data_IF_282789177384
#
_entry.id   IF_282789177384
#
_cell.length_a   1.000
_cell.length_b   1.000
_cell.length_c   1.000
_cell.angle_alpha   90.00
_cell.angle_beta   90.00
_cell.angle_gamma   90.00
#
_symmetry.space_group_name_H-M   'P 1'
#
loop_
_entity.id
_entity.type
_entity.pdbx_description
1 polymer ?
#
# COMPACT_ATOMS: atom_id res chain seq x y z
N UNK A 1 14.03 -35.80 51.30
CA UNK A 1 14.91 -35.06 50.81
C UNK A 1 14.61 -34.81 49.48
N UNK A 2 13.80 -35.91 49.07
CA UNK A 2 13.70 -35.64 47.66
C UNK A 2 12.62 -35.14 46.67
N UNK A 3 11.56 -34.85 47.83
CA UNK A 3 10.13 -33.83 47.30
C UNK A 3 10.39 -32.66 47.36
N UNK A 4 11.44 -32.08 48.04
CA UNK A 4 11.99 -30.85 47.67
C UNK A 4 12.64 -30.26 46.58
N UNK A 5 13.43 -31.17 46.25
CA UNK A 5 14.28 -30.83 45.25
C UNK A 5 13.60 -30.96 43.87
N UNK A 6 12.94 -31.97 43.38
CA UNK A 6 11.82 -32.06 41.98
C UNK A 6 10.79 -30.92 42.77
N UNK A 7 10.69 -30.41 43.61
CA UNK A 7 9.35 -28.92 44.19
C UNK A 7 10.45 -27.47 43.37
N UNK A 8 11.41 -27.28 44.03
CA UNK A 8 12.39 -26.46 43.53
C UNK A 8 12.50 -26.30 41.90
N UNK A 9 13.11 -27.45 41.53
CA UNK A 9 13.45 -27.74 40.15
C UNK A 9 12.30 -27.40 38.88
N UNK A 10 10.74 -28.03 39.40
CA UNK A 10 9.86 -27.65 38.91
C UNK A 10 9.28 -26.22 39.18
N UNK A 11 9.66 -25.60 40.22
CA UNK A 11 8.98 -24.29 40.04
C UNK A 11 9.89 -23.26 39.23
N UNK A 12 11.32 -23.82 38.98
CA UNK A 12 12.45 -22.86 38.44
C UNK A 12 11.91 -23.11 36.91
N UNK A 13 11.73 -24.46 36.74
CA UNK A 13 11.07 -24.55 35.16
C UNK A 13 9.81 -23.91 34.77
N UNK A 14 8.98 -23.80 35.67
CA UNK A 14 7.76 -23.31 35.38
C UNK A 14 8.02 -21.51 35.82
N UNK A 15 8.66 -20.95 36.47
CA UNK A 15 9.24 -19.69 36.31
C UNK A 15 9.94 -19.31 34.75
N UNK A 16 10.69 -20.07 34.68
CA UNK A 16 11.42 -19.96 33.34
C UNK A 16 11.15 -20.12 32.55
N UNK A 17 9.67 -20.52 32.21
CA UNK A 17 8.89 -20.76 30.88
C UNK A 17 7.68 -20.22 30.41
N UNK A 18 7.46 -19.39 32.16
CA UNK A 18 6.44 -18.01 32.40
C UNK A 18 7.50 -17.22 32.07
N UNK A 19 8.77 -17.08 32.27
CA UNK A 19 9.09 -15.31 31.38
C UNK A 19 9.65 -15.58 29.66
N UNK A 20 10.02 -17.17 29.51
CA UNK A 20 9.57 -16.85 28.52
C UNK A 20 8.42 -16.77 27.24
N UNK A 21 7.60 -17.20 27.86
CA UNK A 21 6.30 -17.20 27.37
C UNK A 21 6.12 -15.55 27.05
N UNK A 22 6.53 -14.93 28.58
CA UNK A 22 6.30 -13.71 28.41
C UNK A 22 6.89 -12.66 27.93
N UNK A 23 8.23 -13.28 27.62
CA UNK A 23 8.93 -12.58 26.39
C UNK A 23 8.80 -12.60 24.93
N UNK A 24 8.38 -13.83 24.76
CA UNK A 24 7.99 -14.51 23.21
C UNK A 24 6.10 -13.58 22.72
N UNK A 25 5.26 -13.64 23.65
CA UNK A 25 4.83 -12.47 23.56
C UNK A 25 5.27 -11.14 23.52
N UNK A 26 5.73 -10.76 24.06
CA UNK A 26 5.62 -9.43 23.99
C UNK A 26 6.89 -9.10 22.71
N UNK A 27 7.59 -10.10 22.27
CA UNK A 27 8.26 -9.83 20.77
C UNK A 27 7.46 -9.56 19.97
N UNK A 28 6.24 -10.75 19.64
CA UNK A 28 5.53 -10.86 18.39
C UNK A 28 4.25 -9.65 18.69
N UNK A 29 3.94 -8.94 20.14
CA UNK A 29 3.26 -7.54 19.95
C UNK A 29 3.71 -6.81 19.04
N UNK A 30 5.42 -6.26 19.33
CA UNK A 30 6.16 -5.41 18.84
C UNK A 30 5.90 -5.65 17.56
N UNK A 31 6.48 -6.63 17.00
CA UNK A 31 6.33 -7.55 15.80
C UNK A 31 5.20 -7.52 14.90
N UNK A 32 4.10 -7.43 15.41
CA UNK A 32 2.50 -7.25 14.69
C UNK A 32 2.88 -5.31 14.45
N UNK A 33 3.21 -4.89 15.58
CA UNK A 33 3.05 -3.30 15.50
C UNK A 33 4.10 -2.62 14.35
N UNK A 34 5.02 -3.01 14.12
CA UNK A 34 6.04 -2.97 13.19
C UNK A 34 5.29 -2.78 11.70
N UNK A 35 4.95 -4.86 11.56
CA UNK A 35 4.09 -4.86 10.89
C UNK A 35 3.13 -3.99 9.75
N UNK A 36 1.62 -3.82 11.05
CA UNK A 36 0.68 -2.43 10.48
C UNK A 36 0.77 -1.74 10.57
N UNK A 37 1.78 -0.99 11.39
CA UNK A 37 2.42 0.63 10.81
C UNK A 37 2.78 0.38 9.08
N UNK A 38 3.68 -0.84 9.07
CA UNK A 38 4.28 -0.65 7.71
C UNK A 38 3.32 -1.14 6.47
N UNK A 39 2.15 -1.92 6.53
CA UNK A 39 0.97 -1.88 5.67
C UNK A 39 -0.39 -1.25 5.46
N UNK A 40 0.43 0.14 6.35
CA UNK A 40 -0.83 1.10 5.92
C UNK A 40 -0.05 1.94 4.95
N UNK A 41 0.99 1.79 4.79
CA UNK A 41 1.62 2.36 3.36
C UNK A 41 0.94 1.40 1.86
N UNK A 42 0.80 0.58 2.18
CA UNK A 42 -0.22 -0.72 1.39
C UNK A 42 -1.58 0.01 1.41
N UNK A 43 -1.88 -0.14 2.31
CA UNK A 43 -3.73 0.39 2.25
C UNK A 43 -3.81 1.88 2.16
N UNK A 44 -2.79 3.14 2.16
CA UNK A 44 -3.03 3.91 1.26
C UNK A 44 -2.98 4.06 -0.05
N UNK A 45 -2.00 3.09 -0.91
CA UNK A 45 -2.36 2.78 -2.08
C UNK A 45 -3.34 2.07 -2.61
N UNK A 46 -3.84 1.16 -1.93
CA UNK A 46 -5.16 0.77 -2.28
C UNK A 46 -6.29 2.05 -2.31
N UNK A 47 -6.40 2.42 -1.13
CA UNK A 47 -6.89 3.90 -1.25
C UNK A 47 -7.21 4.35 -1.96
N UNK A 48 -5.77 5.08 -2.40
CA UNK A 48 -5.53 6.27 -3.40
C UNK A 48 -5.90 5.79 -4.42
N UNK A 49 -5.67 4.60 -4.75
CA UNK A 49 -5.95 4.20 -6.24
C UNK A 49 -7.30 3.73 -6.08
N UNK A 50 -8.17 3.74 -5.54
CA UNK A 50 -9.69 3.18 -5.44
C UNK A 50 -10.63 4.01 -5.10
N UNK A 51 -9.76 5.37 -4.77
CA UNK A 51 -10.87 6.42 -4.44
C UNK A 51 -11.45 7.21 -6.19
N UNK A 52 -10.42 7.10 -7.30
CA UNK A 52 -10.41 7.48 -8.18
C UNK A 52 -12.42 6.90 -9.38
N UNK A 53 -12.40 5.45 -8.63
CA UNK A 53 -13.65 4.95 -9.11
C UNK A 53 -14.91 5.30 -8.78
N UNK A 54 -15.44 5.92 -8.00
CA UNK A 54 -16.26 6.76 -6.94
C UNK A 54 -16.55 7.98 -8.02
N UNK A 55 -15.30 8.75 -8.47
CA UNK A 55 -15.27 9.66 -8.81
C UNK A 55 -15.24 10.21 -10.51
N UNK A 56 -15.21 8.95 -11.09
CA UNK A 56 -15.19 8.93 -12.64
C UNK A 56 -15.90 9.64 -13.57
N UNK A 57 -17.17 9.67 -13.54
CA UNK A 57 -18.25 10.51 -13.99
C UNK A 57 -18.50 11.47 -13.56
N UNK A 58 -18.08 12.11 -11.77
CA UNK A 58 -17.96 13.43 -11.74
C UNK A 58 -16.89 14.13 -12.40
N UNK A 59 -15.90 13.56 -12.44
CA UNK A 59 -14.72 14.07 -12.38
C UNK A 59 -14.59 14.98 -14.55
N UNK A 60 -15.42 13.40 -15.33
CA UNK A 60 -15.42 13.76 -16.59
C UNK A 60 -16.77 15.21 -16.40
N UNK A 61 -18.03 14.70 -15.86
CA UNK A 61 -18.60 16.21 -15.38
C UNK A 61 -17.96 17.22 -15.09
N UNK A 62 -17.75 17.18 -14.38
CA UNK A 62 -16.51 18.92 -13.95
C UNK A 62 -15.18 19.19 -14.86
N UNK A 63 -14.83 18.20 -15.09
CA UNK A 63 -13.69 19.23 -15.92
C UNK A 63 -13.64 19.03 -17.21
N UNK A 64 -13.80 17.63 -18.01
CA UNK A 64 -14.57 17.45 -19.35
C UNK A 64 -15.21 18.10 -20.44
N UNK A 65 -16.97 17.26 -19.90
CA UNK A 65 -17.67 18.13 -20.21
C UNK A 65 -18.35 19.68 -20.61
N UNK A 66 -17.66 20.51 -19.83
CA UNK A 66 -17.51 22.11 -20.08
C UNK A 66 -16.60 22.19 -21.05
N UNK A 67 -15.72 21.35 -21.68
CA UNK A 67 -15.04 21.90 -22.81
C UNK A 67 -15.82 21.47 -23.84
N UNK A 68 -16.61 20.99 -24.10
CA UNK A 68 -17.10 20.89 -25.32
C UNK A 68 -16.90 19.63 -26.62
N UNK A 69 -16.00 19.33 -25.83
CA UNK A 69 -14.81 18.72 -26.91
C UNK A 69 -15.50 17.19 -27.65
N UNK A 70 -15.11 16.40 -28.50
CA UNK A 70 -15.29 15.47 -29.76
C UNK A 70 -15.35 14.02 -28.49
N UNK A 71 -16.54 13.56 -28.97
CA UNK A 71 -16.56 11.76 -28.47
C UNK A 71 -15.40 11.34 -28.02
N UNK A 72 -14.23 11.09 -28.76
CA UNK A 72 -12.87 10.78 -28.88
C UNK A 72 -11.91 11.83 -28.36
N UNK A 73 -11.83 12.58 -28.15
CA UNK A 73 -11.43 13.54 -27.41
C UNK A 73 -11.91 13.40 -26.00
N UNK A 74 -13.14 13.92 -25.40
CA UNK A 74 -13.62 13.58 -24.39
C UNK A 74 -13.31 12.45 -23.11
N UNK A 75 -13.70 11.21 -24.16
CA UNK A 75 -13.21 10.22 -23.44
C UNK A 75 -11.22 10.10 -23.27
N UNK A 76 -10.67 10.41 -24.33
CA UNK A 76 -9.26 10.16 -23.91
C UNK A 76 -9.04 11.14 -22.77
N UNK A 77 -9.58 12.42 -22.40
CA UNK A 77 -9.02 13.16 -21.63
C UNK A 77 -9.39 12.94 -20.59
N UNK A 78 -10.89 11.97 -20.20
CA UNK A 78 -11.33 11.07 -18.59
C UNK A 78 -10.17 10.33 -18.67
N UNK A 79 -9.90 9.31 -19.53
CA UNK A 79 -8.81 8.31 -19.44
C UNK A 79 -7.46 9.15 -18.63
N UNK A 80 -7.11 9.61 -19.52
CA UNK A 80 -5.63 10.89 -19.10
C UNK A 80 -6.04 11.23 -17.74
N UNK A 81 -7.46 11.70 -17.10
CA UNK A 81 -6.94 11.95 -15.38
C UNK A 81 -7.03 11.09 -14.94
N UNK A 82 -8.19 10.04 -15.44
CA UNK A 82 -8.02 9.02 -13.97
C UNK A 82 -6.63 7.69 -14.39
N UNK A 83 -6.14 7.95 -15.11
CA UNK A 83 -5.08 7.05 -15.31
C UNK A 83 -3.55 8.01 -15.16
N UNK A 84 -3.92 9.58 -14.66
CA UNK A 84 -2.29 10.20 -14.41
C UNK A 84 -1.67 9.88 -13.04
N UNK A 85 -2.16 9.15 -12.22
CA UNK A 85 -1.43 8.42 -10.64
C UNK A 85 -0.41 7.82 -11.78
N UNK A 86 -1.05 6.83 -12.56
CA UNK A 86 -0.06 5.30 -12.66
C UNK A 86 1.21 6.32 -13.63
N UNK A 87 1.55 7.27 -14.15
CA UNK A 87 2.67 8.11 -14.44
C UNK A 87 3.58 8.30 -13.56
N UNK A 88 2.66 8.66 -12.12
CA UNK A 88 3.61 8.86 -10.92
C UNK A 88 4.56 7.47 -10.09
N UNK A 89 3.61 6.56 -10.45
CA UNK A 89 3.44 5.22 -10.46
C UNK A 89 5.06 4.76 -10.52
N UNK A 90 4.89 5.17 -11.95
CA UNK A 90 6.26 4.66 -12.60
C UNK A 90 7.48 5.48 -11.95
N UNK A 91 7.57 6.56 -11.76
CA UNK A 91 8.15 7.38 -11.04
C UNK A 91 8.53 7.18 -9.96
N UNK A 92 7.76 6.85 -8.98
CA UNK A 92 7.86 6.62 -7.77
C UNK A 92 8.60 5.19 -7.89
N UNK A 93 8.03 4.22 -8.53
CA UNK A 93 8.68 2.75 -8.58
C UNK A 93 10.25 2.76 -9.15
N UNK A 94 10.67 3.58 -9.74
CA UNK A 94 11.91 3.64 -10.54
C UNK A 94 13.03 4.77 -9.44
N UNK A 95 12.48 5.34 -8.48
CA UNK A 95 13.29 6.18 -7.52
C UNK A 95 13.58 6.04 -6.68
N UNK A 96 12.17 4.41 -6.12
CA UNK A 96 12.21 4.28 -4.44
C UNK A 96 13.12 3.75 -4.37
N UNK A 97 13.61 2.60 -4.95
CA UNK A 97 14.74 1.85 -4.63
C UNK A 97 16.12 2.92 -4.17
N UNK A 98 16.51 3.95 -4.81
CA UNK A 98 17.55 5.19 -4.64
C UNK A 98 16.92 6.03 -3.16
N UNK A 99 16.06 6.30 -2.91
CA UNK A 99 15.11 7.01 -2.17
C UNK A 99 14.94 6.01 -0.26
N UNK A 100 15.45 4.74 -0.56
CA UNK A 100 15.19 3.58 0.24
C UNK A 100 16.35 3.69 0.80
N UNK A 101 17.72 3.81 -0.41
CA UNK A 101 19.02 3.61 0.24
C UNK A 101 19.23 4.86 1.00
N UNK A 102 19.39 6.06 0.37
CA UNK A 102 19.40 7.14 0.74
C UNK A 102 19.45 7.75 2.06
N UNK A 103 17.82 8.00 2.62
CA UNK A 103 17.43 7.86 3.39
C UNK A 103 16.50 7.18 4.49
N UNK A 104 16.53 6.07 4.12
CA UNK A 104 16.25 4.19 5.00
C UNK A 104 15.09 4.01 4.89
N UNK A 105 14.42 3.40 5.05
CA UNK A 105 12.89 2.59 5.08
C UNK A 105 11.55 3.53 5.33
N UNK A 106 12.23 3.43 6.78
CA UNK A 106 11.09 4.46 7.42
C UNK A 106 10.98 6.16 6.88
N UNK A 107 12.48 6.73 6.64
CA UNK A 107 12.15 7.87 6.16
C UNK A 107 11.70 8.18 4.83
N UNK A 108 11.83 7.07 3.71
CA UNK A 108 10.93 6.92 2.61
C UNK A 108 9.30 6.24 2.22
N UNK A 109 8.92 5.62 3.30
CA UNK A 109 7.66 5.75 3.60
C UNK A 109 7.18 6.86 4.34
N UNK A 110 7.89 7.79 5.32
CA UNK A 110 6.87 9.23 5.56
C UNK A 110 7.13 10.22 4.31
N UNK A 111 8.21 10.28 3.49
CA UNK A 111 8.31 10.91 1.94
C UNK A 111 7.03 10.62 1.26
N UNK A 112 6.29 9.06 0.99
CA UNK A 112 5.24 8.71 0.24
C UNK A 112 3.96 9.42 0.94
N UNK A 113 3.95 8.96 2.47
CA UNK A 113 2.52 9.50 2.90
C UNK A 113 2.68 10.67 3.15
N UNK A 114 3.65 12.06 2.77
CA UNK A 114 3.68 13.39 2.46
C UNK A 114 2.84 13.50 1.52
N UNK A 115 3.89 12.47 0.53
CA UNK A 115 3.21 13.16 -1.02
C UNK A 115 1.48 12.66 -1.06
N UNK A 116 1.48 11.63 -0.12
CA UNK A 116 0.33 10.97 -0.54
C UNK A 116 -0.96 12.19 0.07
N UNK A 117 -0.24 12.82 1.31
CA UNK A 117 -1.20 13.84 1.96
C UNK A 117 -1.15 15.21 0.80
N UNK A 118 -0.12 15.49 -0.17
CA UNK A 118 -0.12 16.33 -0.51
C UNK A 118 -1.25 16.60 -1.67
N UNK A 119 -1.22 15.22 -2.50
CA UNK A 119 -2.36 14.76 -3.65
C UNK A 119 -3.87 14.41 -2.83
N UNK A 120 -3.92 13.93 -1.86
CA UNK A 120 -5.38 14.44 -1.26
C UNK A 120 -5.69 15.57 -1.33
N UNK A 121 -5.34 16.58 -0.30
CA UNK A 121 -5.42 18.07 0.17
C UNK A 121 -5.47 18.61 -1.98
N UNK A 122 -4.57 18.63 -2.94
CA UNK A 122 -4.40 19.25 -4.02
C UNK A 122 -5.40 18.31 -4.71
N UNK A 123 -5.70 16.97 -4.76
CA UNK A 123 -6.83 16.70 -5.51
C UNK A 123 -7.86 16.77 -5.35
N UNK A 124 -8.13 17.36 -3.46
CA UNK A 124 -9.67 17.00 -3.26
C UNK A 124 -9.98 18.80 -3.42
N UNK A 125 -9.06 19.67 -3.94
CA UNK A 125 -9.10 21.50 -3.54
C UNK A 125 -7.69 21.84 -4.93
N UNK A 126 -8.45 21.34 -5.95
CA UNK A 126 -7.35 21.98 -6.86
C UNK A 126 -6.92 23.83 -7.20
N UNK A 127 -7.86 24.29 -6.78
CA UNK A 127 -7.88 25.75 -6.80
C UNK A 127 -7.55 26.50 -6.02
N UNK A 128 -7.04 25.28 -4.87
CA UNK A 128 -5.84 26.35 -3.89
C UNK A 128 -4.52 26.75 -4.21
N UNK A 129 -4.40 27.83 -3.59
CA UNK A 129 -3.37 28.57 -4.03
C UNK A 129 -3.45 29.35 -5.45
N UNK A 130 -4.67 29.22 -6.39
CA UNK A 130 -4.60 29.35 -7.58
C UNK A 130 -6.44 30.67 -7.50
N UNK A 131 -6.87 30.30 -7.35
CA UNK A 131 -8.46 30.77 -6.66
C UNK A 131 -9.20 30.59 -5.44
N UNK A 132 -10.19 31.27 -5.48
CA UNK A 132 -11.49 30.98 -3.67
C UNK A 132 -11.56 29.45 -3.89
N UNK A 133 -11.47 28.68 -3.25
CA UNK A 133 -11.57 27.58 -2.99
C UNK A 133 -13.31 27.51 -3.31
N UNK A 134 -13.82 26.53 -3.98
CA UNK A 134 -15.07 25.97 -4.37
C UNK A 134 -15.65 27.57 -5.87
N UNK A 135 -14.74 27.85 -6.40
CA UNK A 135 -14.76 28.58 -7.60
C UNK A 135 -13.88 28.06 -8.49
N UNK A 136 -13.25 27.19 -8.70
CA UNK A 136 -12.75 26.68 -9.31
C UNK A 136 -13.35 25.58 -10.73
N UNK A 137 -13.14 26.25 -11.54
CA UNK A 137 -13.72 25.59 -13.06
C UNK A 137 -12.88 24.17 -13.78
N UNK A 138 -13.53 24.11 -15.21
CA UNK A 138 -12.53 23.10 -15.78
C UNK A 138 -11.18 23.45 -16.11
N UNK A 139 -10.61 24.25 -15.94
CA UNK A 139 -9.66 24.80 -16.68
C UNK A 139 -8.45 23.93 -15.33
N UNK A 140 -8.72 23.92 -14.79
CA UNK A 140 -8.09 23.29 -13.27
C UNK A 140 -7.85 21.46 -13.97
N UNK A 141 -8.17 21.16 -14.49
CA UNK A 141 -8.07 19.73 -15.15
C UNK A 141 -6.73 19.28 -14.91
N UNK A 142 -5.47 20.17 -15.44
CA UNK A 142 -4.13 20.03 -15.33
C UNK A 142 -3.79 20.52 -14.09
N UNK A 143 -4.18 21.14 -12.99
CA UNK A 143 -3.67 21.30 -11.57
C UNK A 143 -4.25 20.02 -10.63
N UNK A 144 -4.80 18.85 -11.00
CA UNK A 144 -5.57 18.06 -10.65
C UNK A 144 -4.85 17.00 -10.99
N UNK A 145 -4.46 16.93 -12.36
CA UNK A 145 -3.35 15.74 -12.66
C UNK A 145 -1.83 16.09 -12.46
N UNK A 146 -1.98 16.97 -12.29
CA UNK A 146 -0.53 16.98 -11.50
C UNK A 146 -0.18 16.45 -9.85
N UNK A 147 -1.55 17.08 -9.38
CA UNK A 147 -1.76 16.58 -7.61
C UNK A 147 -1.87 14.57 -7.56
N UNK A 148 -2.43 14.22 -8.56
CA UNK A 148 -2.80 12.94 -9.26
C UNK A 148 -1.21 12.04 -9.56
N UNK A 149 -0.34 13.19 -10.33
CA UNK A 149 1.07 12.44 -10.33
C UNK A 149 1.75 12.52 -8.78
N UNK A 150 1.30 13.30 -8.41
CA UNK A 150 1.90 13.74 -6.88
C UNK A 150 1.93 12.64 -6.19
N UNK A 151 1.21 12.09 -5.99
CA UNK A 151 0.41 11.01 -5.20
C UNK A 151 0.74 9.83 -5.83
N UNK A 152 0.69 9.39 -7.01
CA UNK A 152 0.91 8.27 -7.95
C UNK A 152 2.80 8.30 -7.18
N UNK A 153 3.51 9.27 -7.66
CA UNK A 153 5.14 9.12 -7.08
C UNK A 153 4.75 8.37 -5.19
N UNK A 154 3.67 8.91 -4.48
CA UNK A 154 3.89 8.19 -3.41
C UNK A 154 3.50 6.61 -2.73
N UNK A 155 2.20 6.57 -4.06
CA UNK A 155 2.08 5.08 -4.45
C UNK A 155 3.37 3.92 -5.01
N UNK A 156 4.15 4.94 -5.82
CA UNK A 156 5.45 3.85 -6.16
C UNK A 156 6.47 3.92 -5.33
N UNK A 157 7.09 4.57 -4.50
CA UNK A 157 7.49 4.61 -3.34
C UNK A 157 6.68 4.17 -2.24
N UNK A 158 5.44 3.86 -1.64
CA UNK A 158 4.96 2.79 -0.35
C UNK A 158 5.45 1.61 -1.21
N UNK A 159 4.62 1.41 -2.32
CA UNK A 159 4.47 -0.02 -2.56
C UNK A 159 5.82 -1.03 -2.56
N UNK A 160 6.68 -0.26 -2.94
CA UNK A 160 8.29 -0.97 -2.65
C UNK A 160 8.71 -0.86 -1.60
N UNK A 161 8.72 0.19 -0.66
CA UNK A 161 9.14 0.18 0.64
C UNK A 161 8.78 -0.26 1.99
N UNK A 162 6.64 -0.52 1.64
CA UNK A 162 6.06 -1.24 2.51
C UNK A 162 6.74 -2.96 2.95
N UNK A 163 6.70 -3.59 1.81
CA UNK A 163 6.84 -5.10 1.92
C UNK A 163 8.24 -5.10 1.95
N UNK A 164 9.47 -3.73 1.58
CA UNK A 164 11.02 -4.17 2.17
C UNK A 164 10.99 -3.97 3.58
N UNK A 165 10.12 -3.13 3.64
CA UNK A 165 10.51 -2.68 5.36
C UNK A 165 10.21 -3.96 6.55
N UNK A 166 8.79 -4.39 5.70
CA UNK A 166 8.19 -5.93 6.96
C UNK A 166 9.22 -6.97 6.59
N UNK A 167 9.95 -7.20 5.47
CA UNK A 167 10.49 -8.22 4.61
C UNK A 167 12.06 -8.19 5.58
N UNK A 168 12.12 -6.70 6.05
CA UNK A 168 13.80 -6.63 6.72
C UNK A 168 13.58 -6.60 8.61
N UNK A 169 12.25 -6.37 8.90
CA UNK A 169 12.27 -6.76 10.42
C UNK A 169 11.71 -8.43 10.80
N UNK A 170 10.90 -8.90 9.81
CA UNK A 170 10.22 -10.31 10.32
C UNK A 170 11.80 -11.49 10.07
N UNK A 171 11.13 -12.06 11.25
CA UNK A 171 12.31 -13.20 11.39
C UNK A 171 11.56 -14.08 10.20
N UNK A 172 13.13 -14.71 9.77
CA UNK A 172 12.98 -15.88 8.54
C UNK A 172 11.63 -16.94 8.10
N UNK A 173 11.14 -17.30 9.45
CA UNK A 173 10.16 -17.91 9.19
C UNK A 173 8.79 -17.59 9.21
N UNK A 174 8.49 -16.23 9.57
CA UNK A 174 7.49 -15.33 9.48
C UNK A 174 7.31 -14.17 8.34
N UNK A 175 8.87 -13.82 7.49
CA UNK A 175 8.51 -12.96 6.72
C UNK A 175 7.73 -13.11 5.56
N UNK A 176 7.15 -14.31 4.80
CA UNK A 176 6.52 -14.75 3.59
C UNK A 176 5.23 -14.22 4.12
N UNK A 177 4.58 -14.88 5.49
CA UNK A 177 3.35 -14.04 5.68
C UNK A 177 2.97 -12.71 6.43
N UNK A 178 4.19 -12.09 6.71
CA UNK A 178 4.38 -10.71 7.18
C UNK A 178 4.42 -9.44 5.95
N UNK A 179 4.89 -10.41 4.93
CA UNK A 179 5.35 -9.61 3.58
C UNK A 179 3.38 -9.81 2.86
N UNK A 180 2.75 -10.94 2.75
CA UNK A 180 1.62 -11.17 2.44
C UNK A 180 0.33 -9.99 3.05
N UNK A 181 0.72 -9.80 4.27
CA UNK A 181 -0.18 -8.82 4.60
C UNK A 181 -0.20 -7.12 3.71
N UNK A 182 1.04 -7.14 3.66
CA UNK A 182 0.65 -5.64 2.85
C UNK A 182 0.19 -6.13 1.63
N UNK A 183 0.00 -7.01 0.35
CA UNK A 183 -1.28 -7.39 -0.09
C UNK A 183 -2.24 -7.29 0.45
N UNK A 184 -2.42 -8.24 1.61
CA UNK A 184 -4.52 -7.60 1.84
C UNK A 184 -4.46 -6.47 2.59
N UNK A 185 -3.44 -5.62 2.60
CA UNK A 185 -4.31 -4.21 3.08
C UNK A 185 -4.02 -3.26 1.99
N UNK A 186 -3.36 -3.39 0.58
CA UNK A 186 -3.90 -3.07 -0.41
C UNK A 186 -5.13 -3.07 -1.33
N UNK A 187 -5.85 -4.74 -0.94
CA UNK A 187 -6.76 -4.66 -1.27
C UNK A 187 -8.38 -4.17 -0.15
N UNK A 188 -7.72 -4.28 1.16
CA UNK A 188 -8.11 -3.93 2.42
C UNK A 188 -8.54 -1.88 1.82
N UNK A 189 -7.49 -1.46 1.44
CA UNK A 189 -7.64 -0.01 1.18
C UNK A 189 -8.67 0.04 -0.15
N UNK A 190 -8.84 -0.37 -0.87
CA UNK A 190 -9.87 -0.43 -1.99
C UNK A 190 -11.31 -1.43 -1.02
N UNK A 191 -11.30 -1.65 -1.19
CA UNK A 191 -12.68 -2.18 -0.03
C UNK A 191 -12.91 -1.38 1.00
N UNK A 192 -12.23 -0.47 1.73
CA UNK A 192 -12.53 0.71 2.38
C UNK A 192 -13.11 1.71 1.93
N UNK A 193 -12.17 2.45 0.86
CA UNK A 193 -12.36 3.36 -0.16
C UNK A 193 -14.03 3.45 -0.96
N UNK A 194 -14.13 2.28 -1.19
CA UNK A 194 -15.47 1.58 -1.96
C UNK A 194 -16.81 2.24 -0.92
N UNK A 195 -16.22 1.84 0.44
CA UNK A 195 -17.82 2.19 0.93
C UNK A 195 -17.79 3.30 1.22
N UNK A 196 -16.37 4.11 1.19
CA UNK A 196 -16.31 5.69 1.93
C UNK A 196 -17.05 6.20 0.61
N UNK A 197 -16.96 6.10 -0.50
CA UNK A 197 -17.28 6.44 -2.02
C UNK A 197 -18.71 6.59 -1.73
N UNK A 198 -19.25 5.34 -1.55
CA UNK A 198 -21.02 5.17 -1.55
C UNK A 198 -21.55 5.82 -0.10
N UNK A 199 -20.88 6.07 0.68
CA UNK A 199 -21.25 6.85 1.91
C UNK A 199 -21.53 8.16 1.35
N UNK A 200 -20.55 8.62 1.14
CA UNK A 200 -20.27 10.37 0.30
C UNK A 200 -21.26 10.77 -0.64
N UNK A 201 -21.30 9.82 -2.00
CA UNK A 201 -22.11 9.66 -2.66
C UNK A 201 -23.97 9.88 -2.49
N UNK A 202 -24.54 9.12 -1.26
CA UNK A 202 -25.78 9.16 -0.10
C UNK A 202 -26.01 10.44 0.13
N UNK A 203 -24.80 11.35 0.55
CA UNK A 203 -24.89 12.35 1.16
C UNK A 203 -25.77 13.52 0.08
N UNK A 204 -25.52 13.55 -0.68
CA UNK A 204 -26.34 14.21 -1.91
C UNK A 204 -26.52 13.74 -3.29
N UNK A 205 -27.65 14.59 -4.06
CA UNK A 205 -28.24 14.43 -5.40
C UNK A 205 -26.64 13.87 -6.55
N UNK A 206 -27.49 13.45 -7.63
CA UNK A 206 -26.04 13.28 -8.57
C UNK A 206 -25.44 14.99 -9.07
N UNK A 207 -25.97 15.81 -8.99
CA UNK A 207 -25.75 17.44 -9.24
C UNK A 207 -24.49 18.03 -7.92
N UNK A 208 -24.77 17.67 -6.72
CA UNK A 208 -23.96 17.96 -5.82
C UNK A 208 -23.03 16.79 -5.62
N UNK A 209 -22.81 15.95 -6.04
CA UNK A 209 -21.94 14.93 -5.96
C UNK A 209 -20.76 15.05 -7.70
N UNK A 210 -21.40 15.68 -8.52
CA UNK A 210 -20.39 16.45 -9.68
C UNK A 210 -20.04 17.54 -9.42
N UNK A 211 -20.60 18.37 -8.52
CA UNK A 211 -19.49 19.60 -7.75
C UNK A 211 -19.03 19.46 -7.09
N UNK A 212 -19.14 18.84 -5.76
CA UNK A 212 -19.04 18.65 -4.44
C UNK A 212 -18.39 16.99 -4.33
N UNK A 213 -19.35 15.94 -4.28
CA UNK A 213 -19.09 15.27 -3.79
C UNK A 213 -17.61 14.56 -4.31
N UNK A 214 -17.27 14.69 -5.34
CA UNK A 214 -15.46 13.97 -5.92
C UNK A 214 -15.12 14.38 -5.27
N UNK A 215 -14.70 16.16 -4.43
CA UNK A 215 -13.81 16.57 -3.40
C UNK A 215 -13.38 16.00 -2.24
N UNK A 216 -15.08 15.56 -1.76
CA UNK A 216 -14.99 14.86 0.02
C UNK A 216 -14.47 13.57 -0.59
N UNK A 217 -15.19 12.79 -1.53
CA UNK A 217 -14.11 11.52 -1.79
C UNK A 217 -12.35 11.38 -1.75
N UNK A 218 -11.59 12.05 -2.47
CA UNK A 218 -10.28 12.66 -2.47
C UNK A 218 -9.88 13.25 -1.13
N UNK A 219 -10.94 14.14 -0.46
CA UNK A 219 -9.92 14.78 1.06
C UNK A 219 -10.33 13.57 2.19
N UNK A 220 -11.02 12.94 1.92
CA UNK A 220 -11.38 11.34 2.92
C UNK A 220 -9.91 10.66 3.46
N UNK A 221 -9.30 11.01 2.16
CA UNK A 221 -7.99 10.32 1.93
C UNK A 221 -6.55 10.48 3.07
N UNK A 222 -7.47 12.16 3.58
CA UNK A 222 -6.29 12.49 4.61
C UNK A 222 -6.18 12.10 5.72
N UNK A 223 -7.12 11.35 6.15
CA UNK A 223 -7.74 10.62 7.43
C UNK A 223 -6.26 9.46 7.80
N UNK A 224 -6.65 8.45 6.71
CA UNK A 224 -5.53 7.44 7.16
C UNK A 224 -4.15 8.02 6.43
N UNK A 225 -3.79 9.13 6.04
CA UNK A 225 -2.68 9.54 5.41
C UNK A 225 -2.43 10.04 6.98
N UNK A 226 -3.11 10.83 7.60
CA UNK A 226 -2.60 11.45 8.55
C UNK A 226 -2.37 10.38 10.11
N UNK A 227 -3.37 9.71 9.79
CA UNK A 227 -3.07 8.35 10.85
C UNK A 227 -1.48 7.40 10.42
N UNK A 228 -1.33 7.20 8.97
CA UNK A 228 -0.33 6.18 8.41
C UNK A 228 1.31 7.71 8.98
N UNK A 229 1.23 8.58 8.93
CA UNK A 229 2.31 9.85 9.26
C UNK A 229 2.33 9.70 10.59
N UNK A 230 1.41 10.34 11.20
CA UNK A 230 1.84 9.66 13.24
C UNK A 230 2.39 8.22 14.06
N UNK A 231 1.85 7.25 13.03
CA UNK A 231 2.20 6.20 13.39
C UNK A 231 3.70 5.46 13.05
N UNK A 232 3.84 6.46 12.27
CA UNK A 232 5.72 6.11 11.41
C UNK A 232 6.60 6.95 12.04
N UNK A 233 6.12 7.77 13.33
CA UNK A 233 6.76 8.77 14.61
C UNK A 233 7.33 7.77 15.16
N UNK A 234 6.39 6.03 15.65
CA UNK A 234 6.63 5.70 16.77
C UNK A 234 6.90 4.48 16.75
N UNK A 235 7.83 4.01 15.36
CA UNK A 235 8.24 2.37 14.74
C UNK A 235 9.78 3.21 14.49
N UNK A 236 11.18 2.55 14.66
CA UNK A 236 12.66 3.12 14.50
C UNK A 236 12.34 2.63 12.62
N UNK A 237 13.36 2.89 12.29
CA UNK A 237 14.06 2.30 10.45
C UNK A 237 14.34 0.76 11.04
N UNK A 238 14.74 0.28 9.65
CA UNK A 238 14.56 -1.24 9.77
C UNK A 238 16.26 -1.64 9.92
N UNK A 239 16.55 -2.54 10.90
CA UNK A 239 18.21 -2.84 11.16
C UNK A 239 19.14 -3.21 10.05
N UNK A 240 18.44 -3.45 8.47
CA UNK A 240 19.71 -3.12 7.63
C UNK A 240 19.59 -1.69 7.02
N UNK A 241 18.55 -1.17 7.19
CA UNK A 241 19.44 -0.09 6.81
C UNK A 241 19.63 0.76 7.85
N UNK A 242 19.71 0.95 9.21
CA UNK A 242 20.44 1.23 10.09
C UNK A 242 21.75 1.16 10.06
N UNK A 243 22.18 -0.53 10.14
CA UNK A 243 24.01 -1.07 9.57
C UNK A 243 24.12 -0.30 8.56
N UNK A 244 23.28 0.37 7.20
CA UNK A 244 23.97 0.80 6.33
C UNK A 244 24.75 2.32 6.50
N UNK A 245 23.30 2.83 7.39
CA UNK A 245 23.89 4.31 8.08
C UNK A 245 24.84 4.26 8.91
N UNK A 246 25.31 3.50 9.06
CA UNK A 246 27.04 3.40 10.17
C UNK A 246 26.24 3.61 11.96
N UNK A 247 24.58 2.75 11.99
CA UNK A 247 24.20 3.22 13.09
C UNK A 247 23.62 1.57 13.92
N UNK A 248 24.76 0.75 14.25
CA UNK A 248 24.74 -0.79 14.57
C UNK A 248 24.35 -0.75 16.05
N UNK A 249 24.65 0.59 17.21
CA UNK A 249 24.30 0.09 17.78
C UNK A 249 22.48 -0.30 18.37
N UNK A 250 21.63 0.81 17.42
CA UNK A 250 19.96 0.86 17.21
C UNK A 250 19.59 -0.36 16.59
N UNK A 251 20.14 -0.30 15.51
CA UNK A 251 19.96 -1.66 14.41
C UNK A 251 19.82 -3.59 15.49
N UNK A 252 21.55 -3.20 16.31
CA UNK A 252 21.01 -4.37 17.66
C UNK A 252 20.01 -4.43 18.63
N UNK A 253 19.62 -2.68 18.97
CA UNK A 253 18.78 -2.21 19.95
C UNK A 253 17.24 -2.73 19.21
N UNK A 254 16.66 -2.78 18.15
CA UNK A 254 15.61 -3.05 17.31
C UNK A 254 15.64 -4.73 17.18
N UNK A 255 16.59 -5.59 16.87
CA UNK A 255 16.75 -6.74 16.44
C UNK A 255 16.82 -7.45 18.12
N UNK A 256 17.01 -7.17 19.11
CA UNK A 256 16.48 -7.69 20.24
C UNK A 256 15.45 -7.61 21.16
N UNK A 257 14.57 -6.54 20.24
CA UNK A 257 13.01 -6.14 20.88
C UNK A 257 12.29 -7.42 19.89
N UNK A 258 12.99 -8.00 18.95
CA UNK A 258 12.32 -8.77 17.87
C UNK A 258 12.51 -10.28 18.09
N UNK A 259 14.30 -10.70 18.34
CA UNK A 259 14.80 -11.91 18.62
C UNK A 259 15.10 -12.35 19.84
N UNK A 260 15.73 -13.30 20.28
CA UNK A 260 16.37 -13.43 21.35
C UNK A 260 17.86 -12.97 21.27
N UNK A 261 18.60 -12.29 21.98
CA UNK A 261 19.67 -11.87 22.14
C UNK A 261 21.23 -12.41 21.70
N UNK A 262 21.22 -13.72 21.23
CA UNK A 262 22.11 -14.41 20.69
C UNK A 262 22.07 -14.57 19.42
N UNK A 263 20.21 -14.87 19.04
CA UNK A 263 20.29 -14.69 17.67
C UNK A 263 20.33 -13.28 16.71
N UNK A 264 20.13 -11.80 17.68
CA UNK A 264 19.94 -10.65 17.30
C UNK A 264 21.60 -10.28 16.84
N UNK A 265 22.39 -11.13 17.27
CA UNK A 265 23.82 -10.27 17.06
C UNK A 265 23.84 -11.22 16.25
N UNK A 266 23.97 -12.80 15.98
CA UNK A 266 24.22 -13.36 14.74
C UNK A 266 23.24 -12.43 13.50
N UNK A 267 22.15 -12.11 13.63
CA UNK A 267 21.45 -11.65 12.01
C UNK A 267 22.42 -10.40 11.77
N UNK A 268 22.81 -9.44 13.44
CA UNK A 268 23.56 -8.10 12.62
C UNK A 268 24.64 -8.43 12.09
N UNK A 269 25.54 -9.40 12.20
CA UNK A 269 26.82 -9.85 11.94
C UNK A 269 26.10 -10.31 10.33
N UNK A 270 25.40 -11.48 9.94
CA UNK A 270 25.10 -11.33 8.65
C UNK A 270 24.91 -10.42 7.73
N UNK A 271 23.63 -9.55 8.37
CA UNK A 271 23.39 -8.07 7.90
C UNK A 271 25.03 -7.31 7.67
N UNK A 272 25.54 -7.57 8.21
CA UNK A 272 27.38 -6.50 7.97
C UNK A 272 28.21 -7.23 6.50
N UNK A 273 27.84 -8.70 6.58
CA UNK A 273 28.71 -9.55 5.74
C UNK A 273 27.77 -9.35 4.38
N UNK A 274 26.50 -9.54 4.33
CA UNK A 274 25.66 -9.18 2.81
C UNK A 274 26.02 -7.80 2.48
N UNK A 275 26.06 -6.78 3.49
CA UNK A 275 26.60 -5.64 3.15
C UNK A 275 27.97 -5.53 2.45
N UNK A 276 28.65 -5.57 2.63
CA UNK A 276 30.29 -6.20 2.05
C UNK A 276 30.01 -7.10 0.83
N UNK A 277 29.70 -7.53 0.36
CA UNK A 277 29.33 -8.44 -0.89
C UNK A 277 28.66 -7.41 -1.80
N UNK A 278 29.81 -7.45 -2.90
CA UNK A 278 29.21 -6.91 -4.26
C UNK A 278 27.83 -7.22 -5.20
N UNK A 279 27.20 -6.22 -4.88
CA UNK A 279 25.94 -6.32 -5.73
C UNK A 279 26.41 -7.28 -7.34
N UNK A 280 25.51 -8.44 -7.66
CA UNK A 280 25.54 -8.83 -8.67
C UNK A 280 25.15 -8.38 -9.90
N UNK A 281 25.81 -8.23 -11.10
CA UNK A 281 24.82 -7.71 -12.11
C UNK A 281 23.73 -8.11 -11.97
N UNK A 282 22.66 -7.30 -12.90
CA UNK A 282 21.50 -7.75 -13.20
C UNK A 282 21.39 -9.41 -13.99
N UNK A 283 22.28 -9.23 -15.33
CA UNK A 283 22.06 -10.63 -15.76
C UNK A 283 23.38 -11.93 -15.72
N UNK A 284 23.48 -11.41 -14.16
CA UNK A 284 24.60 -12.35 -13.65
C UNK A 284 23.59 -14.24 -13.05
N UNK A 285 22.24 -14.03 -13.16
CA UNK A 285 21.66 -15.46 -12.85
C UNK A 285 20.49 -15.64 -14.23
N UNK A 286 20.79 -15.30 -16.05
CA UNK A 286 20.96 -15.02 -17.11
C UNK A 286 19.37 -14.32 -17.85
N UNK A 287 19.44 -13.77 -18.68
CA UNK A 287 18.44 -12.66 -19.44
C UNK A 287 17.34 -13.57 -19.27
N UNK A 288 16.87 -14.53 -19.63
CA UNK A 288 15.71 -15.78 -19.51
C UNK A 288 14.76 -15.06 -18.31
N UNK A 289 15.56 -15.60 -16.80
CA UNK A 289 15.09 -15.03 -15.81
C UNK A 289 14.55 -13.64 -15.24
N UNK A 290 14.72 -12.43 -16.42
CA UNK A 290 14.75 -10.55 -16.11
C UNK A 290 13.60 -10.59 -17.59
N UNK A 291 13.34 -11.70 -18.66
CA UNK A 291 12.56 -11.91 -19.39
C UNK A 291 11.42 -12.43 -18.52
N UNK A 292 11.48 -13.32 -17.96
CA UNK A 292 9.85 -14.20 -17.32
C UNK A 292 8.88 -12.93 -16.75
N UNK A 293 10.23 -12.50 -15.13
CA UNK A 293 10.02 -11.48 -14.47
C UNK A 293 9.07 -10.34 -15.60
N UNK A 294 9.28 -9.53 -16.57
CA UNK A 294 9.19 -8.40 -17.74
C UNK A 294 7.65 -9.09 -17.58
N UNK A 295 7.60 -10.25 -18.21
CA UNK A 295 6.64 -11.12 -19.13
C UNK A 295 5.84 -11.21 -17.88
N UNK A 296 5.71 -11.86 -16.85
CA UNK A 296 5.11 -11.87 -15.89
C UNK A 296 4.29 -10.46 -15.22
N UNK A 297 4.81 -9.95 -15.17
CA UNK A 297 4.79 -8.55 -14.93
C UNK A 297 3.62 -7.35 -16.03
N UNK A 298 3.68 -7.81 -17.28
CA UNK A 298 3.06 -7.50 -18.33
C UNK A 298 2.18 -7.75 -18.36
N UNK A 299 1.82 -9.49 -18.35
CA UNK A 299 0.70 -10.24 -18.77
C UNK A 299 -0.57 -9.85 -17.04
N UNK A 300 0.29 -9.66 -16.22
CA UNK A 300 -0.82 -9.46 -14.71
C UNK A 300 -1.35 -8.41 -15.29
N UNK A 301 -0.56 -7.11 -15.92
CA UNK A 301 -1.41 -5.85 -16.17
C UNK A 301 -2.89 -6.02 -17.12
N UNK A 302 -2.22 -7.06 -18.48
CA UNK A 302 -3.31 -7.65 -19.69
C UNK A 302 -4.57 -8.26 -18.60
N UNK A 303 -4.26 -9.12 -18.01
CA UNK A 303 -5.86 -9.33 -17.05
C UNK A 303 -6.94 -8.37 -17.18
N UNK A 304 -6.46 -6.96 -16.70
CA UNK A 304 -7.50 -6.00 -17.03
C UNK A 304 -8.35 -5.35 -15.75
N UNK A 305 -7.80 -5.59 -14.72
CA UNK A 305 -8.24 -5.71 -13.06
C UNK A 305 -8.31 -4.19 -12.69
N UNK A 306 -7.35 -3.46 -13.35
CA UNK A 306 -6.93 -2.27 -13.09
C UNK A 306 -7.95 -1.26 -13.87
N UNK A 307 -8.81 -1.86 -15.32
CA UNK A 307 -9.92 -1.36 -15.92
C UNK A 307 -11.01 -1.48 -14.66
N UNK A 308 -11.51 -3.01 -14.23
CA UNK A 308 -12.28 -3.36 -13.62
C UNK A 308 -12.62 -2.29 -12.25
N UNK A 309 -11.45 -2.13 -11.81
CA UNK A 309 -11.43 -1.47 -10.82
C UNK A 309 -11.94 -0.22 -10.65
N UNK A 310 -11.40 0.53 -11.24
CA UNK A 310 -11.26 2.01 -11.68
C UNK A 310 -12.50 2.58 -12.09
N UNK A 311 -13.40 1.22 -13.14
CA UNK A 311 -14.46 2.06 -13.86
C UNK A 311 -15.75 1.01 -13.80
N UNK A 312 -15.37 0.16 -12.65
CA UNK A 312 -16.73 -0.84 -11.71
C UNK A 312 -17.84 0.53 -11.63
N UNK A 313 -17.72 1.18 -10.91
CA UNK A 313 -19.61 2.24 -11.22
C UNK A 313 -20.04 2.40 -12.06
N UNK A 314 -19.12 3.07 -13.21
CA UNK A 314 -19.23 3.05 -14.85
C UNK A 314 -19.59 2.11 -15.38
N UNK A 315 -19.23 0.80 -15.51
CA UNK A 315 -19.19 -0.28 -15.65
C UNK A 315 -20.79 -0.71 -15.35
N UNK A 316 -21.24 -0.63 -13.81
CA UNK A 316 -22.50 -1.17 -13.78
C UNK A 316 -23.87 -0.24 -13.83
N UNK A 317 -23.07 1.52 -14.62
CA UNK A 317 -24.27 2.47 -15.06
C UNK A 317 -24.83 2.09 -16.52
N UNK A 318 -23.90 1.28 -17.01
CA UNK A 318 -24.26 0.86 -18.36
C UNK A 318 -25.69 0.06 -18.50
N UNK A 319 -25.69 -0.61 -17.46
CA UNK A 319 -27.19 -1.58 -16.79
C UNK A 319 -28.04 -0.86 -16.81
N UNK A 320 -28.05 0.59 -16.65
CA UNK A 320 -29.21 1.21 -16.52
C UNK A 320 -29.37 1.53 -14.92
N UNK A 321 -28.45 1.52 -14.19
CA UNK A 321 -28.60 1.61 -12.58
C UNK A 321 -28.21 3.10 -12.37
N UNK A 322 -28.59 3.71 -11.17
CA UNK A 322 -28.48 4.80 -10.77
C UNK A 322 -27.17 4.84 -9.73
N UNK A 323 -26.38 5.87 -9.52
CA UNK A 323 -25.26 5.88 -9.25
C UNK A 323 -24.90 4.95 -8.04
N UNK A 324 -25.55 5.39 -6.73
CA UNK A 324 -25.53 4.75 -5.32
C UNK A 324 -25.78 3.34 -5.91
N UNK A 325 -26.72 2.77 -6.75
CA UNK A 325 -26.44 1.58 -6.46
C UNK A 325 -25.18 0.54 -7.30
N UNK A 326 -24.70 1.66 -8.36
CA UNK A 326 -23.36 1.25 -8.79
C UNK A 326 -22.52 1.16 -8.22
N UNK A 327 -22.36 2.14 -7.25
CA UNK A 327 -21.46 2.09 -6.12
C UNK A 327 -21.48 1.16 -5.22
N UNK A 328 -22.99 0.80 -5.18
CA UNK A 328 -23.30 -0.91 -4.01
C UNK A 328 -22.35 -1.51 -4.80
N UNK A 329 -22.67 -2.17 -6.18
CA UNK A 329 -22.42 -3.41 -6.75
C UNK A 329 -20.87 -2.88 -6.53
N UNK A 330 -20.30 -2.07 -6.36
CA UNK A 330 -19.02 -2.25 -6.68
C UNK A 330 -18.01 -2.21 -5.21
N UNK A 331 -19.02 -2.25 -4.33
CA UNK A 331 -18.62 -3.01 -2.67
C UNK A 331 -18.52 -4.47 -2.93
N UNK A 332 -19.49 -4.74 -3.24
CA UNK A 332 -19.64 -6.21 -3.54
C UNK A 332 -18.06 -6.83 -4.55
N UNK A 333 -17.46 -6.16 -5.67
CA UNK A 333 -16.51 -6.35 -6.19
C UNK A 333 -15.36 -6.54 -5.10
N UNK A 334 -15.09 -5.30 -4.60
CA UNK A 334 -14.14 -5.29 -3.13
C UNK A 334 -14.32 -6.23 -2.26
N UNK A 335 -15.25 -6.90 -1.81
CA UNK A 335 -15.34 -7.77 -0.98
C UNK A 335 -15.14 -8.94 -1.27
N UNK A 336 -15.08 -9.23 -2.82
CA UNK A 336 -15.10 -10.49 -4.00
C UNK A 336 -13.63 -10.72 -3.41
N UNK A 337 -13.11 -9.50 -4.05
CA UNK A 337 -11.09 -9.30 -4.07
C UNK A 337 -10.45 -9.69 -3.04
N UNK A 338 -11.21 -8.92 -1.65
CA UNK A 338 -10.72 -8.87 -0.57
C UNK A 338 -10.73 -10.13 -0.09
N UNK A 339 -12.18 -11.36 0.02
CA UNK A 339 -11.88 -12.61 0.32
C UNK A 339 -10.99 -13.97 -0.50
N UNK A 340 -10.92 -13.41 -1.91
CA UNK A 340 -10.47 -14.17 -2.79
C UNK A 340 -8.10 -13.74 -2.10
N UNK A 341 -8.44 -13.08 -1.79
CA UNK A 341 -6.95 -12.32 -1.15
C UNK A 341 -6.80 -13.57 0.02
N UNK A 342 -7.47 -13.48 0.93
CA UNK A 342 -7.53 -13.71 2.28
C UNK A 342 -7.41 -15.89 1.60
N UNK A 343 -7.95 -16.13 0.43
CA UNK A 343 -8.01 -17.53 0.77
C UNK A 343 -6.30 -18.13 -0.45
N UNK A 344 -6.05 -16.91 -1.44
CA UNK A 344 -4.97 -17.03 -1.75
C UNK A 344 -3.90 -16.78 -1.28
N UNK A 345 -4.05 -15.66 0.17
CA UNK A 345 -2.53 -15.69 1.24
C UNK A 345 -2.51 -17.42 1.46
N UNK A 346 -3.78 -17.99 2.32
CA UNK A 346 -3.73 -19.22 3.12
C UNK A 346 -3.40 -20.53 2.02
N UNK A 347 -3.28 -20.47 0.85
CA UNK A 347 -3.73 -21.53 -0.23
C UNK A 347 -2.25 -21.43 -0.57
N UNK A 348 -1.60 -20.54 -1.02
CA UNK A 348 -0.18 -20.19 -1.80
C UNK A 348 1.26 -21.19 -1.31
N UNK A 349 1.07 -21.21 0.01
CA UNK A 349 2.14 -22.24 0.78
C UNK A 349 1.68 -23.83 0.63
N UNK A 350 0.69 -23.69 0.31
CA UNK A 350 0.01 -25.15 0.21
C UNK A 350 0.04 -25.72 -1.41
N UNK A 351 -0.65 -25.37 -2.25
CA UNK A 351 -0.56 -25.46 -3.57
C UNK A 351 0.49 -24.92 -4.61
N UNK A 352 1.37 -23.98 -4.15
CA UNK A 352 2.37 -23.33 -4.39
C UNK A 352 2.08 -22.57 -5.99
N UNK A 353 2.77 -21.06 -6.45
CA UNK A 353 2.56 -20.13 -7.07
C UNK A 353 2.00 -20.62 -8.09
N UNK A 354 2.38 -21.59 -9.43
CA UNK A 354 2.11 -22.10 -10.54
C UNK A 354 0.59 -22.97 -10.61
N UNK A 355 -0.25 -23.73 -9.86
CA UNK A 355 -1.22 -23.89 -10.10
C UNK A 355 -2.18 -22.87 -9.83
N UNK A 356 -2.20 -22.01 -8.61
CA UNK A 356 -2.61 -21.05 -8.65
C UNK A 356 -2.80 -19.86 -9.95
N UNK A 357 -1.93 -19.27 -10.16
CA UNK A 357 -1.72 -18.60 -11.13
C UNK A 357 -2.40 -19.20 -12.28
N UNK A 358 -1.93 -20.60 -12.54
CA UNK A 358 -2.99 -21.14 -13.48
C UNK A 358 -4.82 -21.07 -13.77
N UNK A 359 -4.84 -21.53 -12.73
CA UNK A 359 -6.53 -21.54 -12.02
C UNK A 359 -7.11 -20.36 -12.36
N UNK A 360 -6.19 -18.92 -12.05
CA UNK A 360 -6.91 -17.51 -11.98
C UNK A 360 -6.73 -17.31 -13.57
N UNK A 361 -6.20 -17.81 -14.11
CA UNK A 361 -6.19 -17.65 -15.72
C UNK A 361 -7.00 -17.79 -16.96
N UNK A 362 -7.78 -19.30 -15.80
CA UNK A 362 -8.70 -19.68 -16.93
C UNK A 362 -9.82 -19.34 -16.34
#
# INVERSE_FOLDING_TARGET
ATKWKTRIIWEYYKSTYLKYKKLNNKSNGYLIKLTLVATLGGLLFGYDTGVISGTVGSLESFFVDPKGLAEYESSRLTGFIVSSALIGCIIGGAIGGLIGKMFGRKNSLIIAGVLFFISALGSSMPEMFITTIGQGDHTLSNVFIFYRIIGGIGVGIASMMSPVYIAEIAPANKRGKLVSYNQLAIVGGFMVVYFVNYFIALSGDDSWLNEFGWRYMFASELIPVTIFLILLYTVPDTPRSLVYHDNEEKALEVLKKVNDEKEAVEILNDIKDTLKEKTAPLFTYGFGIVVIGVLLSVFQQFVGINVVLYYAPEIFKTLDLATDTALLQTILVGIVNFLFTIIAIKTVDIYGRKPLMIIGAI
#
